data_IF_732699944864
#
_entry.id   IF_732699944864
#
_cell.length_a   1.000
_cell.length_b   1.000
_cell.length_c   1.000
_cell.angle_alpha   90.00
_cell.angle_beta   90.00
_cell.angle_gamma   90.00
#
_symmetry.space_group_name_H-M   'P 1'
#
loop_
_entity.id
_entity.type
_entity.pdbx_description
1 polymer ?
#
# COMPACT_ATOMS: atom_id res chain seq x y z
N UNK A 1 1.70 -18.29 6.53
CA UNK A 1 0.77 -16.79 7.39
C UNK A 1 2.09 -15.83 7.17
N UNK A 2 2.08 -14.66 6.55
CA UNK A 2 3.11 -13.46 6.44
C UNK A 2 3.13 -13.26 7.88
N UNK A 3 3.92 -13.30 8.99
CA UNK A 3 3.51 -13.17 10.13
C UNK A 3 3.64 -11.41 10.14
N UNK A 4 4.47 -10.93 9.56
CA UNK A 4 5.06 -8.83 8.80
C UNK A 4 3.45 -8.27 8.65
N UNK A 5 2.57 -9.14 7.80
CA UNK A 5 0.93 -8.96 7.55
C UNK A 5 0.27 -8.90 8.69
N UNK A 6 0.24 -9.67 9.42
CA UNK A 6 -0.81 -10.31 10.78
C UNK A 6 -0.13 -8.98 12.13
N UNK A 7 1.28 -8.62 11.84
CA UNK A 7 1.98 -7.30 12.36
C UNK A 7 1.00 -5.95 12.42
N UNK A 8 1.15 -5.82 10.62
CA UNK A 8 0.25 -4.48 10.67
C UNK A 8 -1.12 -4.49 10.70
N UNK A 9 -1.38 -5.80 10.53
CA UNK A 9 -3.15 -5.28 11.19
C UNK A 9 -3.45 -5.30 12.62
N UNK A 10 -2.75 -5.69 13.57
CA UNK A 10 -2.60 -5.02 14.83
C UNK A 10 -2.01 -3.70 14.93
N UNK A 11 -1.23 -3.32 14.50
CA UNK A 11 -1.17 -1.20 14.11
C UNK A 11 -1.87 -0.50 13.75
N UNK A 12 -2.74 -1.09 12.96
CA UNK A 12 -4.44 -0.68 12.64
C UNK A 12 -4.05 0.51 11.55
N UNK A 13 -4.71 1.58 11.62
CA UNK A 13 -4.50 2.73 10.32
C UNK A 13 -2.95 2.95 10.91
N UNK A 14 -2.32 3.56 9.39
CA UNK A 14 -1.04 4.40 9.86
C UNK A 14 -1.47 5.76 10.29
N UNK A 15 -0.58 6.69 10.63
CA UNK A 15 -0.64 8.12 10.82
C UNK A 15 -0.89 8.95 10.15
N UNK A 16 -1.56 9.61 9.84
CA UNK A 16 -1.73 10.78 9.33
C UNK A 16 -0.20 11.95 9.79
N UNK A 17 0.86 12.48 8.43
CA UNK A 17 1.77 13.13 8.88
C UNK A 17 0.81 14.37 9.04
N UNK A 18 1.87 15.11 10.35
CA UNK A 18 1.69 16.69 11.08
C UNK A 18 2.92 16.79 11.47
N UNK A 19 3.22 17.21 11.18
CA UNK A 19 4.99 18.07 11.10
C UNK A 19 5.14 19.08 12.07
N UNK A 20 4.04 19.58 12.29
CA UNK A 20 4.00 20.68 13.38
C UNK A 20 3.27 19.97 14.94
N UNK A 21 3.04 19.09 15.03
CA UNK A 21 2.59 18.20 16.22
C UNK A 21 3.02 16.88 16.56
N UNK A 22 4.12 16.38 15.67
CA UNK A 22 4.31 14.46 15.72
C UNK A 22 5.28 14.24 16.72
N UNK A 23 5.00 13.51 17.63
CA UNK A 23 5.59 13.44 18.88
C UNK A 23 7.18 11.85 18.32
N UNK A 24 8.23 11.43 18.95
CA UNK A 24 8.41 10.38 18.51
C UNK A 24 8.05 9.32 18.36
N UNK A 25 7.24 9.39 19.13
CA UNK A 25 6.53 7.59 18.76
C UNK A 25 5.44 7.75 17.45
N UNK A 26 4.95 8.83 16.90
CA UNK A 26 4.62 8.61 15.48
C UNK A 26 5.79 8.41 14.28
N UNK A 27 7.19 8.89 14.51
CA UNK A 27 8.06 8.42 13.86
C UNK A 27 8.71 6.78 14.17
N UNK A 28 8.44 6.32 15.46
CA UNK A 28 8.61 4.80 15.77
C UNK A 28 7.69 4.14 15.49
N UNK A 29 6.61 4.26 14.96
CA UNK A 29 5.07 3.85 14.64
C UNK A 29 5.47 3.88 12.63
N UNK A 30 5.60 4.77 12.02
CA UNK A 30 6.32 4.85 10.76
C UNK A 30 6.89 3.73 10.54
N UNK A 31 8.31 3.91 10.99
CA UNK A 31 9.57 3.11 10.82
C UNK A 31 9.39 1.42 11.32
N UNK A 32 8.39 1.24 12.20
CA UNK A 32 8.01 0.43 12.22
C UNK A 32 6.98 -0.41 10.96
N UNK A 33 6.21 0.17 10.77
CA UNK A 33 5.23 0.44 9.43
C UNK A 33 6.76 -0.29 8.05
N UNK A 34 7.66 0.38 7.85
CA UNK A 34 8.63 0.41 7.01
C UNK A 34 9.07 -1.37 7.40
N UNK A 35 9.42 -0.84 8.33
CA UNK A 35 9.99 -2.48 8.68
C UNK A 35 9.28 -3.78 8.00
N UNK A 36 7.75 -3.75 9.09
CA UNK A 36 6.83 -4.98 8.31
C UNK A 36 6.47 -4.48 6.89
N UNK A 37 6.72 -3.47 6.36
CA UNK A 37 6.43 -3.83 4.63
C UNK A 37 7.36 -4.38 3.64
N UNK A 38 8.82 -4.05 4.40
CA UNK A 38 9.76 -4.84 3.76
C UNK A 38 10.06 -6.44 3.32
N UNK A 39 9.38 -6.90 4.87
CA UNK A 39 9.00 -8.14 5.39
C UNK A 39 8.27 -8.98 4.40
N UNK A 40 7.56 -8.10 3.30
CA UNK A 40 5.86 -8.68 2.91
C UNK A 40 6.85 -9.28 1.48
N UNK A 41 6.85 -11.19 1.78
CA UNK A 41 6.90 -11.77 0.01
C UNK A 41 6.12 -10.70 -0.79
N UNK A 42 6.91 -10.77 -2.00
CA UNK A 42 6.52 -10.23 -3.29
C UNK A 42 6.50 -11.78 -4.28
N UNK A 43 5.84 -11.92 -5.31
CA UNK A 43 4.78 -11.26 -5.68
C UNK A 43 3.32 -11.35 -4.74
N UNK A 44 2.77 -9.82 -4.34
CA UNK A 44 1.19 -10.01 -3.28
C UNK A 44 0.39 -10.48 -3.72
N UNK A 45 -0.48 -11.28 -3.26
CA UNK A 45 -1.78 -11.43 -3.85
C UNK A 45 -3.12 -10.10 -3.95
N UNK A 46 -4.04 -9.98 -4.76
CA UNK A 46 -5.20 -9.40 -4.43
C UNK A 46 -5.83 -8.60 -2.91
N UNK A 47 -5.62 -9.67 -2.63
CA UNK A 47 -6.56 -9.56 -0.94
C UNK A 47 -5.49 -9.09 0.13
N UNK A 48 -3.84 -9.43 -0.34
CA UNK A 48 -2.96 -8.73 0.26
C UNK A 48 -3.11 -7.47 0.19
N UNK A 49 -2.78 -6.66 -1.34
CA UNK A 49 -3.30 -5.27 -1.73
C UNK A 49 -4.31 -4.86 -0.87
N UNK A 50 -5.38 -5.18 -1.05
CA UNK A 50 -6.57 -4.63 -0.56
C UNK A 50 -6.82 -4.48 1.45
N UNK A 51 -5.60 -5.22 1.68
CA UNK A 51 -5.25 -5.29 3.20
C UNK A 51 -4.47 -3.74 3.36
N UNK A 52 -3.27 -4.21 2.41
CA UNK A 52 -2.34 -3.05 2.91
C UNK A 52 -2.82 -1.60 2.05
N UNK A 53 -4.10 -1.31 1.38
CA UNK A 53 -4.81 0.17 0.98
C UNK A 53 -5.55 0.48 2.54
N UNK A 54 -6.27 -1.00 2.95
CA UNK A 54 -6.78 -0.45 3.78
C UNK A 54 -6.38 0.59 5.55
N UNK A 55 -4.93 0.21 5.62
CA UNK A 55 -4.27 0.98 6.00
C UNK A 55 -3.88 2.59 6.33
N UNK A 56 -3.93 3.06 5.25
CA UNK A 56 -3.48 4.16 4.44
C UNK A 56 -4.48 5.03 5.31
N UNK A 57 -3.87 6.47 5.38
CA UNK A 57 -4.85 7.40 5.66
C UNK A 57 -5.22 8.12 4.36
N UNK A 58 -6.13 9.17 4.39
CA UNK A 58 -7.00 9.29 3.29
C UNK A 58 -5.87 10.81 2.81
N UNK A 59 -4.92 11.49 4.18
CA UNK A 59 -4.10 12.32 3.64
C UNK A 59 -2.53 12.15 3.58
N UNK A 60 -1.60 13.12 3.59
CA UNK A 60 -0.07 12.55 3.30
C UNK A 60 -0.16 11.57 4.85
N UNK A 61 1.01 10.79 4.66
CA UNK A 61 1.89 9.49 5.77
C UNK A 61 3.24 9.96 5.23
N UNK A 62 4.46 9.42 6.32
CA UNK A 62 5.95 9.43 6.65
C UNK A 62 6.30 8.59 5.77
N UNK A 63 6.34 9.22 3.75
CA UNK A 63 7.22 8.39 3.39
C UNK A 63 7.61 7.08 2.96
N UNK A 64 5.85 6.56 3.08
CA UNK A 64 6.25 5.14 2.55
C UNK A 64 4.94 4.96 1.67
N UNK A 65 4.85 6.00 0.99
CA UNK A 65 4.05 5.61 -0.39
C UNK A 65 5.39 4.99 -1.60
N UNK A 66 6.16 4.88 -1.49
CA UNK A 66 7.07 4.07 -2.69
C UNK A 66 6.82 2.57 -1.50
N UNK A 67 7.30 2.18 -1.14
CA UNK A 67 7.11 0.63 -0.35
C UNK A 67 5.43 0.78 -0.64
N UNK A 68 4.70 0.77 -0.46
CA UNK A 68 3.23 0.58 -0.72
C UNK A 68 3.17 0.60 -2.10
N UNK A 69 3.34 1.23 -3.30
CA UNK A 69 3.19 1.45 -4.19
C UNK A 69 4.04 0.45 -5.13
N UNK A 70 5.07 0.14 -4.69
CA UNK A 70 5.92 -1.52 -5.33
C UNK A 70 5.76 -2.25 -5.22
N UNK A 71 4.93 -2.55 -3.61
CA UNK A 71 3.82 -4.06 -3.44
C UNK A 71 2.80 -4.31 -4.02
N UNK A 72 2.12 -3.31 -4.26
CA UNK A 72 0.88 -3.50 -4.45
C UNK A 72 1.38 -3.80 -6.31
N UNK A 73 2.30 -3.04 -7.23
CA UNK A 73 2.78 -3.46 -8.42
C UNK A 73 3.37 -4.48 -8.65
N UNK A 74 3.43 -5.26 -7.24
CA UNK A 74 4.20 -7.15 -7.45
C UNK A 74 2.64 -7.63 -8.12
N UNK A 75 1.36 -7.15 -7.85
CA UNK A 75 0.78 -8.26 -7.82
C UNK A 75 0.53 -8.84 -9.28
N UNK A 76 0.85 -10.02 -9.77
CA UNK A 76 0.43 -10.78 -11.12
C UNK A 76 -1.08 -10.31 -11.76
N UNK A 77 -0.84 -10.25 -13.06
CA UNK A 77 -2.38 -9.76 -13.70
C UNK A 77 -2.22 -11.29 -15.25
N UNK A 78 -2.61 -12.29 -14.71
CA UNK A 78 -2.30 -13.10 -16.07
C UNK A 78 -3.62 -13.36 -16.81
N UNK A 79 -4.58 -12.48 -16.49
CA UNK A 79 -6.09 -12.74 -16.95
C UNK A 79 -6.60 -11.51 -17.05
N UNK A 80 -8.02 -11.09 -17.97
CA UNK A 80 -8.65 -9.91 -17.59
C UNK A 80 -9.88 -10.16 -16.03
N UNK A 81 -9.68 -11.28 -15.54
CA UNK A 81 -10.50 -11.21 -14.44
C UNK A 81 -9.92 -10.76 -13.27
N UNK A 82 -8.22 -10.83 -13.08
CA UNK A 82 -6.99 -10.53 -12.20
C UNK A 82 -7.26 -9.15 -12.40
N UNK A 83 -6.64 -8.32 -13.46
CA UNK A 83 -7.30 -6.91 -14.48
C UNK A 83 -8.14 -6.07 -13.81
N UNK A 84 -9.26 -6.68 -13.67
CA UNK A 84 -10.12 -6.39 -13.11
C UNK A 84 -10.28 -6.12 -11.67
N UNK A 85 -9.98 -7.63 -11.04
CA UNK A 85 -9.78 -7.03 -9.73
C UNK A 85 -9.02 -5.80 -9.14
N UNK A 86 -7.65 -6.15 -10.29
CA UNK A 86 -6.60 -4.81 -9.99
C UNK A 86 -7.55 -3.34 -10.06
N UNK A 87 -8.18 -3.02 -10.82
CA UNK A 87 -8.69 -1.55 -11.16
C UNK A 87 -9.80 -1.47 -10.07
N UNK A 88 -10.47 -2.82 -9.32
CA UNK A 88 -11.06 -2.51 -8.33
C UNK A 88 -10.79 -2.36 -7.06
N UNK A 89 -9.59 -3.05 -6.80
CA UNK A 89 -8.43 -2.34 -5.88
C UNK A 89 -7.75 -1.01 -5.67
N UNK A 90 -7.33 -1.12 -7.12
CA UNK A 90 -7.23 0.66 -6.74
C UNK A 90 -8.08 1.77 -6.57
N UNK A 91 -9.53 1.41 -6.84
CA UNK A 91 -10.42 2.44 -6.92
C UNK A 91 -10.90 2.33 -5.27
N UNK A 92 -10.89 1.56 -4.56
CA UNK A 92 -10.62 1.17 -2.87
C UNK A 92 -10.13 1.81 -2.29
N UNK A 93 -8.75 2.40 -2.61
CA UNK A 93 -7.97 2.80 -2.15
C UNK A 93 -8.20 4.56 -1.51
N UNK A 94 -8.36 4.77 -0.02
CA UNK A 94 -8.61 5.81 0.52
C UNK A 94 -7.52 6.82 0.22
N UNK A 95 -6.18 7.08 -0.04
CA UNK A 95 -5.36 7.73 0.11
C UNK A 95 -5.32 8.49 -1.66
N UNK A 96 -5.70 9.29 -1.71
CA UNK A 96 -5.86 9.89 -3.35
C UNK A 96 -4.74 9.97 -4.15
N UNK A 97 -3.35 10.05 -3.29
CA UNK A 97 -2.38 10.63 -3.96
C UNK A 97 -1.13 8.93 -4.34
N UNK A 98 -2.01 7.86 -3.76
CA UNK A 98 -1.62 6.60 -3.53
C UNK A 98 -2.48 5.84 -4.62
N UNK A 99 -3.73 6.25 -5.14
CA UNK A 99 -4.72 6.07 -5.70
C UNK A 99 -3.94 6.81 -7.64
N UNK A 100 -3.78 7.74 -7.68
CA UNK A 100 -3.78 8.46 -8.68
C UNK A 100 -2.41 7.77 -9.39
N UNK A 101 -1.34 7.91 -8.45
CA UNK A 101 -0.32 6.88 -9.20
C UNK A 101 -0.48 5.29 -9.01
N UNK A 102 -1.22 4.83 -8.77
CA UNK A 102 -1.51 3.52 -9.33
C UNK A 102 -2.50 3.06 -10.25
N UNK A 103 -3.14 4.11 -10.89
CA UNK A 103 -3.69 4.01 -11.79
C UNK A 103 -2.98 4.65 -12.98
N UNK A 104 -1.76 5.29 -12.96
CA UNK A 104 -0.64 6.04 -13.84
C UNK A 104 0.44 4.44 -13.89
N UNK A 105 0.87 3.83 -13.01
CA UNK A 105 1.53 3.16 -13.09
C UNK A 105 0.96 1.57 -13.96
N UNK A 106 -0.19 1.34 -13.49
CA UNK A 106 -1.79 0.51 -14.68
C UNK A 106 -1.57 0.66 -15.94
N UNK A 107 -2.13 1.70 -16.01
CA UNK A 107 -1.62 2.46 -17.40
C UNK A 107 -0.48 2.42 -18.36
N UNK A 108 0.74 2.37 -17.79
CA UNK A 108 2.16 2.08 -18.56
C UNK A 108 2.20 0.83 -18.98
N UNK A 109 2.01 0.27 -17.52
CA UNK A 109 2.16 -1.59 -17.82
C UNK A 109 0.84 -2.14 -18.53
N UNK A 110 -0.32 -1.22 -18.94
CA UNK A 110 -0.78 -2.09 -20.09
C UNK A 110 -0.56 -1.50 -21.68
N UNK A 111 0.32 -0.14 -21.31
CA UNK A 111 0.76 0.17 -23.03
C UNK A 111 2.15 -0.79 -22.82
N UNK A 112 2.95 -1.37 -22.15
CA UNK A 112 3.78 -2.11 -21.99
C UNK A 112 3.75 -3.46 -22.93
N UNK A 113 2.68 -3.92 -22.62
CA UNK A 113 2.26 -5.28 -22.22
C UNK A 113 1.36 -6.00 -24.16
#
# INVERSE_FOLDING_TARGET
MDNSLEKLKLLGKMPNEDLDNDSQDVLDLSNKYRELLMEIEEPISIETGYTLLSFLPSKKFYGLEFEILSKIETIELNNEEQMKSYENLINSCPNEEIRDNLIVGYENWKEDC
#
